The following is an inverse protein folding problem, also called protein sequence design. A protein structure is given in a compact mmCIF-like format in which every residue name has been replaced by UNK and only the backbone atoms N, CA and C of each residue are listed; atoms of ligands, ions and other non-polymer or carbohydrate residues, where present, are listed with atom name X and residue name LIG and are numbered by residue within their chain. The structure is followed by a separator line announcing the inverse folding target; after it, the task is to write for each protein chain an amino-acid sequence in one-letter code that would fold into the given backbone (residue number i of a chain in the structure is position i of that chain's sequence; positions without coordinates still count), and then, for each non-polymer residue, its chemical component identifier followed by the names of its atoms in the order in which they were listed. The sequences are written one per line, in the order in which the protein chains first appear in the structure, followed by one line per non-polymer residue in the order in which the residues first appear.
data_IF_190548685040
#
_entry.id   IF_190548685040
#
_cell.length_a   1.000
_cell.length_b   1.000
_cell.length_c   1.000
_cell.angle_alpha   90.00
_cell.angle_beta   90.00
_cell.angle_gamma   90.00
#
_symmetry.space_group_name_H-M   'P 1'
#
loop_
_entity.id
_entity.type
_entity.pdbx_description
1 polymer ?
#
# COMPACT_ATOMS: atom_id res chain seq x y z
N UNK A 1 35.75 4.46 -30.11
CA UNK A 1 35.09 2.82 -30.63
C UNK A 1 35.78 2.28 -29.00
N UNK A 2 34.43 1.29 -29.49
CA UNK A 2 33.92 0.43 -28.69
C UNK A 2 34.91 -0.61 -28.31
N UNK A 3 35.70 -0.88 -27.21
CA UNK A 3 36.29 -1.63 -26.71
C UNK A 3 36.16 -3.31 -27.64
N UNK A 4 37.09 -3.69 -28.40
CA UNK A 4 37.45 -4.62 -29.26
C UNK A 4 37.07 -6.35 -27.69
N UNK A 5 36.96 -6.15 -26.73
CA UNK A 5 36.40 -6.92 -25.54
C UNK A 5 34.92 -6.56 -25.44
N UNK A 6 34.22 -5.68 -26.37
CA UNK A 6 32.69 -5.64 -25.92
C UNK A 6 32.16 -6.75 -25.98
N UNK A 7 31.19 -7.38 -25.40
CA UNK A 7 30.38 -8.31 -25.30
C UNK A 7 29.23 -8.26 -24.45
N UNK A 8 27.53 -8.43 -24.98
CA UNK A 8 26.49 -8.16 -24.49
C UNK A 8 26.26 -9.30 -23.45
N UNK A 9 26.22 -8.79 -22.05
CA UNK A 9 25.91 -9.44 -21.00
C UNK A 9 25.12 -10.58 -21.06
N UNK A 10 25.08 -11.45 -20.55
CA UNK A 10 23.59 -12.16 -20.17
C UNK A 10 22.85 -12.10 -19.52
N UNK A 11 21.30 -12.46 -19.26
CA UNK A 11 20.26 -11.90 -18.15
C UNK A 11 20.77 -12.49 -16.66
N UNK A 12 21.91 -13.33 -16.52
CA UNK A 12 22.56 -13.80 -15.18
C UNK A 12 23.33 -12.57 -14.37
N UNK A 13 24.19 -11.88 -15.56
CA UNK A 13 25.32 -10.84 -15.11
C UNK A 13 24.60 -9.56 -15.17
N UNK A 14 23.56 -9.54 -15.92
CA UNK A 14 22.58 -8.47 -15.69
C UNK A 14 21.97 -8.29 -14.15
N UNK A 15 21.12 -9.75 -13.85
CA UNK A 15 20.94 -9.43 -12.63
C UNK A 15 22.04 -9.30 -11.38
N UNK A 16 22.88 -9.62 -11.12
CA UNK A 16 23.80 -9.90 -10.73
C UNK A 16 24.35 -8.21 -10.50
N UNK A 17 24.72 -7.68 -11.47
CA UNK A 17 25.05 -6.10 -11.52
C UNK A 17 24.21 -5.86 -10.45
N UNK A 18 22.65 -5.65 -10.77
CA UNK A 18 21.41 -4.91 -10.35
C UNK A 18 21.35 -5.31 -8.90
N UNK A 19 21.72 -6.79 -8.37
CA UNK A 19 22.34 -6.39 -6.78
C UNK A 19 23.29 -5.95 -6.49
N UNK A 20 24.45 -5.90 -7.24
CA UNK A 20 25.43 -5.37 -6.55
C UNK A 20 25.65 -3.68 -6.14
N UNK A 21 24.44 -2.89 -7.45
CA UNK A 21 24.16 -1.82 -7.24
C UNK A 21 23.07 -1.85 -6.46
N UNK A 22 22.12 -2.18 -6.10
CA UNK A 22 21.14 -2.26 -5.00
C UNK A 22 21.99 -2.50 -3.34
N UNK A 23 22.84 -3.25 -3.39
CA UNK A 23 23.07 -3.34 -2.17
C UNK A 23 24.22 -2.36 -1.65
N UNK A 24 24.85 -1.58 -2.61
CA UNK A 24 25.65 -0.09 -2.21
C UNK A 24 24.48 0.71 -2.37
N UNK A 25 23.52 0.94 -2.96
CA UNK A 25 22.42 2.20 -2.79
C UNK A 25 21.60 1.81 -1.56
N UNK A 26 21.64 0.57 -0.85
CA UNK A 26 20.79 0.29 0.80
C UNK A 26 22.02 1.11 1.48
N UNK A 27 23.49 0.46 1.44
CA UNK A 27 24.35 0.39 2.50
C UNK A 27 24.71 2.45 2.28
N UNK A 28 25.21 2.56 1.32
CA UNK A 28 25.17 4.36 0.90
C UNK A 28 23.78 4.92 1.80
N UNK A 29 22.97 4.39 1.60
CA UNK A 29 21.14 5.32 1.74
C UNK A 29 21.33 5.09 3.43
N UNK A 30 21.67 3.78 4.21
CA UNK A 30 21.72 3.75 5.49
C UNK A 30 22.97 4.60 6.38
N UNK A 31 24.00 5.07 5.45
CA UNK A 31 25.17 4.98 6.35
C UNK A 31 24.63 6.44 6.05
N UNK A 32 24.48 7.56 5.64
CA UNK A 32 23.27 8.25 5.40
C UNK A 32 22.56 8.85 6.46
N UNK A 33 21.87 7.80 6.77
CA UNK A 33 20.93 7.55 7.69
C UNK A 33 20.01 8.65 7.61
N UNK A 34 19.14 9.47 6.69
CA UNK A 34 18.51 11.05 6.66
C UNK A 34 17.01 10.31 7.26
N UNK A 35 16.38 11.57 7.85
CA UNK A 35 15.12 11.33 8.41
C UNK A 35 14.20 10.49 7.64
N UNK A 36 13.66 11.30 6.28
CA UNK A 36 13.50 10.73 4.93
C UNK A 36 13.80 9.68 4.89
N UNK A 37 14.31 9.08 4.63
CA UNK A 37 14.99 7.61 4.26
C UNK A 37 14.59 6.62 5.80
N UNK A 38 14.73 6.95 6.88
CA UNK A 38 14.30 6.37 7.79
C UNK A 38 12.98 5.84 8.38
N UNK A 39 12.50 7.28 8.24
CA UNK A 39 10.90 7.09 7.88
C UNK A 39 9.83 6.27 6.54
N UNK A 40 10.80 6.51 5.57
CA UNK A 40 10.58 5.32 4.54
C UNK A 40 10.68 4.24 4.62
N UNK A 41 11.79 3.77 5.02
CA UNK A 41 12.56 2.52 5.87
C UNK A 41 11.02 1.74 6.60
N UNK A 42 10.82 2.83 7.75
CA UNK A 42 10.07 2.19 8.69
C UNK A 42 8.42 1.75 8.37
N UNK A 43 8.55 2.43 6.79
CA UNK A 43 7.20 2.45 5.99
C UNK A 43 6.86 1.59 5.67
N UNK A 44 8.10 0.52 4.61
CA UNK A 44 7.55 -0.49 3.63
C UNK A 44 8.58 -1.47 4.38
N UNK A 45 9.47 -1.75 5.18
CA UNK A 45 10.17 -2.23 5.63
C UNK A 45 9.45 -3.29 6.50
N UNK A 46 9.13 -4.74 6.64
CA UNK A 46 8.84 -5.30 7.79
C UNK A 46 9.74 -6.17 8.25
N UNK A 47 10.11 -5.64 9.75
CA UNK A 47 10.89 -6.02 10.62
C UNK A 47 12.56 -5.74 10.25
N UNK A 48 13.46 -6.44 10.13
CA UNK A 48 14.75 -6.20 9.93
C UNK A 48 14.97 -6.74 8.35
N UNK A 49 14.24 -6.72 7.91
CA UNK A 49 14.95 -6.98 5.76
C UNK A 49 14.30 -5.91 5.58
N UNK A 50 15.00 -5.21 4.45
CA UNK A 50 14.44 -4.62 3.42
C UNK A 50 14.05 -5.55 1.87
N UNK A 51 13.89 -6.51 1.93
CA UNK A 51 13.53 -6.93 1.06
C UNK A 51 12.30 -6.76 -0.09
N UNK A 52 11.23 -5.90 0.85
CA UNK A 52 10.17 -4.94 0.38
C UNK A 52 10.78 -4.37 0.16
N UNK A 53 11.80 -3.45 0.25
CA UNK A 53 11.67 -2.27 -0.31
C UNK A 53 12.68 -2.35 -1.57
N UNK A 54 13.41 -2.98 -1.57
CA UNK A 54 14.19 -3.97 -2.77
C UNK A 54 13.44 -3.98 -3.97
N UNK A 55 12.20 -4.43 -3.18
CA UNK A 55 11.11 -5.46 -4.38
C UNK A 55 10.89 -3.81 -4.97
N UNK A 56 10.15 -2.70 -3.90
CA UNK A 56 9.56 -1.60 -4.36
C UNK A 56 10.63 -1.08 -5.97
N UNK A 57 11.98 -0.99 -5.40
CA UNK A 57 12.64 0.29 -6.08
C UNK A 57 13.37 -0.66 -7.50
N UNK A 58 13.47 -2.23 -7.42
CA UNK A 58 13.17 -2.83 -8.52
C UNK A 58 11.98 -2.79 -9.79
N UNK A 59 11.03 -2.85 -8.73
CA UNK A 59 9.30 -2.63 -9.66
C UNK A 59 9.47 -0.89 -10.21
N UNK A 60 10.07 0.11 -9.59
CA UNK A 60 9.91 1.43 -10.26
C UNK A 60 10.37 1.55 -10.92
N UNK A 61 11.82 0.61 -10.69
CA UNK A 61 12.98 1.11 -11.81
C UNK A 61 12.58 0.31 -13.35
N UNK A 62 12.71 -0.96 -13.13
CA UNK A 62 11.94 -2.09 -14.28
C UNK A 62 10.59 -1.28 -15.13
N UNK A 63 9.56 -0.31 -14.81
CA UNK A 63 8.39 0.39 -14.73
C UNK A 63 9.20 1.64 -15.55
N UNK A 64 9.97 2.62 -14.80
CA UNK A 64 10.89 3.71 -15.52
C UNK A 64 11.24 3.51 -16.64
N UNK A 65 11.81 2.22 -17.21
CA UNK A 65 12.66 1.87 -18.12
C UNK A 65 11.96 1.51 -19.44
N UNK A 66 10.66 1.12 -19.04
CA UNK A 66 9.61 1.36 -20.50
C UNK A 66 9.20 2.58 -20.93
N UNK A 67 10.08 4.10 -20.59
CA UNK A 67 9.95 4.98 -20.79
C UNK A 67 10.51 5.69 -22.03
N UNK A 68 10.81 6.32 -22.86
CA UNK A 68 12.02 6.93 -23.36
C UNK A 68 13.30 7.64 -22.92
N UNK A 69 12.60 8.47 -21.65
CA UNK A 69 13.38 9.21 -21.11
C UNK A 69 12.81 8.86 -19.48
N UNK A 70 13.60 7.69 -18.79
CA UNK A 70 12.89 7.32 -17.63
C UNK A 70 13.56 8.52 -16.69
N UNK A 71 14.65 9.07 -16.44
CA UNK A 71 15.09 10.24 -15.78
C UNK A 71 14.10 11.31 -15.11
N UNK A 72 13.41 11.71 -16.97
CA UNK A 72 12.62 12.82 -16.71
C UNK A 72 11.16 12.26 -16.08
N UNK A 73 10.99 11.24 -16.87
CA UNK A 73 9.69 10.90 -16.37
C UNK A 73 9.53 10.56 -14.45
N UNK A 74 10.69 9.56 -14.26
CA UNK A 74 10.74 9.73 -12.62
C UNK A 74 10.88 11.20 -11.76
N UNK A 75 11.41 11.94 -12.36
CA UNK A 75 11.37 13.89 -11.51
C UNK A 75 10.08 14.17 -12.00
N UNK A 76 9.27 14.12 -13.25
CA UNK A 76 7.86 14.20 -13.18
C UNK A 76 7.00 13.91 -12.47
N UNK A 77 6.51 12.40 -11.74
CA UNK A 77 6.28 11.63 -11.24
C UNK A 77 6.93 12.27 -9.59
N UNK A 78 8.11 12.67 -9.25
CA UNK A 78 8.61 13.18 -7.75
C UNK A 78 7.46 14.48 -7.66
N UNK A 79 7.18 15.28 -9.18
CA UNK A 79 6.83 16.61 -8.86
C UNK A 79 5.71 16.24 -8.17
N UNK A 80 4.63 15.11 -8.69
CA UNK A 80 3.23 14.95 -8.61
C UNK A 80 3.01 14.61 -7.13
N UNK A 81 4.07 14.53 -6.38
CA UNK A 81 3.82 14.05 -4.54
C UNK A 81 4.04 15.74 -4.21
N UNK A 82 4.83 15.99 -4.85
CA UNK A 82 5.00 17.82 -3.58
C UNK A 82 3.74 18.44 -3.75
N UNK A 83 3.29 18.26 -2.61
CA UNK A 83 1.70 19.13 -2.11
C UNK A 83 2.34 20.07 -0.94
N UNK A 84 1.50 21.04 -1.21
CA UNK A 84 1.84 22.40 -0.13
C UNK A 84 0.34 22.31 0.57
N UNK A 85 -0.53 22.09 0.79
CA UNK A 85 -1.57 21.98 1.60
C UNK A 85 -3.29 20.71 1.06
N UNK A 86 -3.69 20.43 2.11
CA UNK A 86 -4.56 19.49 1.85
C UNK A 86 -5.48 19.50 0.74
N UNK A 87 -5.93 20.82 0.39
CA UNK A 87 -6.76 21.26 -0.77
C UNK A 87 -6.22 20.42 -2.00
N UNK A 88 -4.58 20.70 -1.95
CA UNK A 88 -4.04 20.53 -3.12
C UNK A 88 -3.64 18.91 -3.60
N UNK A 89 -3.73 18.12 -2.21
CA UNK A 89 -3.65 16.83 -2.36
C UNK A 89 -4.89 16.35 -2.74
N UNK A 90 -6.22 17.18 -2.18
CA UNK A 90 -7.44 16.60 -2.89
C UNK A 90 -7.66 16.54 -4.08
N UNK A 91 -6.89 17.88 -4.79
CA UNK A 91 -7.38 17.67 -6.34
C UNK A 91 -5.69 16.56 -7.17
N UNK A 92 -5.13 16.42 -5.99
CA UNK A 92 -4.19 15.35 -7.45
C UNK A 92 -4.31 13.47 -8.10
N UNK A 93 -4.32 14.02 -8.95
CA UNK A 93 -4.89 12.78 -9.71
C UNK A 93 -4.91 10.84 -9.03
N UNK A 94 -3.36 11.15 -8.54
CA UNK A 94 -3.49 9.90 -8.19
C UNK A 94 -3.93 9.53 -6.72
N UNK A 95 -4.11 10.70 -5.66
CA UNK A 95 -5.11 10.51 -4.78
C UNK A 95 -6.32 10.77 -4.88
N UNK A 96 -7.08 10.75 -5.69
CA UNK A 96 -8.17 10.72 -6.13
C UNK A 96 -8.13 9.38 -6.92
N UNK A 97 -7.45 8.40 -7.53
CA UNK A 97 -7.37 7.41 -8.12
C UNK A 97 -7.01 6.13 -6.87
N UNK A 98 -6.80 6.65 -5.87
CA UNK A 98 -6.28 5.82 -4.37
C UNK A 98 -7.71 5.95 -3.59
N UNK A 99 -8.48 6.92 -3.24
CA UNK A 99 -9.90 7.18 -3.11
C UNK A 99 -10.85 6.00 -3.51
N UNK A 100 -10.79 6.13 -5.09
CA UNK A 100 -11.34 5.30 -6.13
C UNK A 100 -11.30 3.60 -5.64
N UNK A 101 -9.84 3.66 -5.64
CA UNK A 101 -9.49 1.96 -5.35
C UNK A 101 -9.77 1.70 -3.91
N UNK A 102 -9.52 2.59 -2.71
CA UNK A 102 -10.16 2.91 -1.37
C UNK A 102 -11.77 2.39 -1.41
N UNK A 103 -12.58 3.24 -2.33
CA UNK A 103 -14.53 2.58 -2.15
C UNK A 103 -14.25 1.40 -2.53
N UNK A 104 -13.81 0.70 -4.02
CA UNK A 104 -13.62 -0.35 -4.30
C UNK A 104 -13.61 -1.72 -3.01
N UNK A 105 -12.42 -1.55 -2.55
CA UNK A 105 -11.81 -2.25 -1.16
C UNK A 105 -12.92 -2.39 -0.19
N UNK A 106 -13.71 -1.41 0.16
CA UNK A 106 -14.65 -1.32 1.31
C UNK A 106 -15.76 -1.71 0.77
N UNK A 107 -16.03 -1.91 -0.71
CA UNK A 107 -17.64 -2.26 -1.09
C UNK A 107 -17.72 -3.78 -0.89
N UNK A 108 -15.81 -4.66 -1.59
CA UNK A 108 -15.86 -5.71 -1.30
C UNK A 108 -15.73 -6.27 -0.19
N UNK A 109 -15.59 -5.36 1.04
CA UNK A 109 -15.61 -5.67 2.17
C UNK A 109 -16.91 -5.98 2.67
N UNK A 110 -17.90 -4.87 2.31
CA UNK A 110 -19.28 -4.85 2.74
C UNK A 110 -19.92 -6.08 2.12
N UNK A 111 -20.06 -6.13 1.06
CA UNK A 111 -20.47 -7.65 0.69
C UNK A 111 -19.78 -8.57 1.32
N UNK A 112 -18.60 -9.18 1.81
CA UNK A 112 -18.53 -10.14 2.46
C UNK A 112 -19.18 -9.96 3.85
N UNK A 113 -19.03 -8.90 4.96
CA UNK A 113 -19.59 -8.69 5.59
C UNK A 113 -21.24 -9.03 5.79
N UNK A 114 -22.16 -8.40 4.70
CA UNK A 114 -23.31 -8.93 4.36
C UNK A 114 -23.71 -10.52 4.86
N UNK A 115 -22.81 -11.02 3.58
CA UNK A 115 -22.75 -12.73 3.50
C UNK A 115 -22.82 -13.30 4.91
N UNK A 116 -21.64 -12.75 5.71
CA UNK A 116 -21.69 -13.40 6.94
C UNK A 116 -22.76 -13.31 7.87
N UNK A 117 -23.27 -12.11 7.88
CA UNK A 117 -24.61 -12.10 8.43
C UNK A 117 -25.86 -12.92 7.92
N UNK A 118 -26.00 -13.32 6.91
CA UNK A 118 -26.70 -13.89 6.08
C UNK A 118 -26.66 -15.16 6.76
N UNK A 119 -24.85 -15.93 6.74
CA UNK A 119 -24.63 -17.70 7.31
C UNK A 119 -25.01 -17.25 8.77
N UNK A 120 -24.76 -15.85 9.54
CA UNK A 120 -24.67 -16.21 11.30
C UNK A 120 -26.40 -16.32 11.50
N UNK A 121 -27.29 -15.41 10.60
CA UNK A 121 -28.96 -15.36 11.16
C UNK A 121 -29.45 -16.60 10.37
N UNK A 122 -28.95 -17.40 9.59
CA UNK A 122 -29.20 -18.46 8.66
C UNK A 122 -30.06 -19.51 10.18
N UNK A 123 -30.30 -20.96 10.01
CA UNK A 123 -30.65 -21.60 10.33
C UNK A 123 -28.93 -22.98 10.83
N UNK A 124 -28.95 -22.70 11.97
CA UNK A 124 -27.79 -23.27 12.77
C UNK A 124 -26.72 -22.61 12.85
N UNK A 125 -26.69 -21.15 12.35
CA UNK A 125 -25.55 -20.01 11.95
C UNK A 125 -25.10 -20.06 13.02
N UNK A 126 -24.18 -19.46 13.66
CA UNK A 126 -23.37 -18.32 14.89
C UNK A 126 -24.55 -17.23 15.40
N UNK A 127 -25.32 -17.46 15.84
CA UNK A 127 -26.20 -16.20 15.74
C UNK A 127 -25.29 -14.73 17.06
N UNK A 128 -24.40 -15.89 18.05
CA UNK A 128 -23.39 -14.89 18.87
C UNK A 128 -22.52 -13.72 18.32
N UNK A 129 -22.04 -13.70 16.64
CA UNK A 129 -21.59 -12.96 15.81
C UNK A 129 -22.11 -12.04 15.12
N UNK A 130 -23.64 -12.13 15.56
CA UNK A 130 -24.86 -10.85 14.04
C UNK A 130 -24.36 -9.45 14.93
N UNK A 131 -24.09 -9.35 16.48
CA UNK A 131 -23.61 -7.92 17.17
C UNK A 131 -22.19 -7.21 16.58
N UNK A 132 -21.32 -7.87 16.29
CA UNK A 132 -20.14 -7.88 15.93
C UNK A 132 -20.22 -7.54 14.34
N UNK A 133 -20.61 -8.27 13.34
CA UNK A 133 -20.76 -8.25 12.36
C UNK A 133 -21.49 -7.14 11.86
N UNK A 134 -22.57 -6.56 12.70
CA UNK A 134 -23.40 -5.20 12.21
C UNK A 134 -22.96 -3.78 12.43
N UNK A 135 -21.86 -4.06 13.84
CA UNK A 135 -20.86 -3.41 14.27
C UNK A 135 -19.68 -3.11 13.05
N UNK A 136 -19.18 -4.15 12.59
CA UNK A 136 -17.74 -4.17 11.26
C UNK A 136 -18.93 -3.54 10.16
N UNK A 137 -20.10 -3.59 9.47
CA UNK A 137 -20.50 -3.02 8.75
C UNK A 137 -21.31 -1.67 9.07
N UNK A 138 -21.58 -0.85 9.99
CA UNK A 138 -21.47 0.15 10.72
C UNK A 138 -20.21 1.08 9.92
N UNK A 139 -19.05 0.61 10.76
CA UNK A 139 -17.93 0.51 10.37
C UNK A 139 -17.12 1.02 9.30
N UNK A 140 -17.27 0.12 8.38
CA UNK A 140 -17.48 0.08 6.49
C UNK A 140 -17.95 0.99 6.22
N UNK A 141 -19.25 1.21 6.33
CA UNK A 141 -20.28 1.99 5.49
C UNK A 141 -19.79 3.89 6.57
N UNK A 142 -19.22 3.79 7.70
CA UNK A 142 -18.47 5.21 7.78
C UNK A 142 -17.48 5.32 7.24
N UNK A 143 -16.27 4.69 7.28
CA UNK A 143 -15.21 4.76 6.69
C UNK A 143 -15.62 4.94 4.79
N UNK A 144 -16.58 4.85 4.18
CA UNK A 144 -17.01 4.99 2.63
C UNK A 144 -17.59 6.17 2.84
N UNK A 145 -17.80 6.78 3.81
CA UNK A 145 -18.49 8.17 3.54
C UNK A 145 -17.46 9.20 3.61
N UNK A 146 -16.15 9.13 3.53
CA UNK A 146 -15.25 10.12 3.43
C UNK A 146 -14.87 10.57 2.15
N UNK A 147 -14.41 11.91 1.65
CA UNK A 147 -14.26 12.14 0.29
C UNK A 147 -13.14 13.35 0.18
N UNK A 148 -12.15 13.32 0.90
CA UNK A 148 -11.18 14.25 1.06
C UNK A 148 -10.32 13.54 2.33
N UNK A 149 -9.11 14.28 2.50
CA UNK A 149 -7.80 13.60 2.59
C UNK A 149 -8.38 13.91 4.65
N UNK A 150 -8.79 15.03 5.16
CA UNK A 150 -9.32 15.30 6.63
C UNK A 150 -10.51 14.04 6.92
N UNK A 151 -11.05 13.90 6.26
CA UNK A 151 -12.43 13.01 6.47
C UNK A 151 -11.87 11.24 6.51
N UNK A 152 -10.77 11.13 5.74
CA UNK A 152 -10.34 9.96 5.87
C UNK A 152 -9.51 10.07 6.90
N UNK A 153 -8.84 10.96 7.07
CA UNK A 153 -7.69 10.99 8.38
C UNK A 153 -8.73 10.63 9.40
N UNK A 154 -9.32 11.31 9.85
CA UNK A 154 -10.20 11.43 11.11
C UNK A 154 -11.15 9.64 11.12
N UNK A 155 -11.57 9.46 9.71
CA UNK A 155 -12.54 7.85 10.21
C UNK A 155 -11.74 6.58 10.26
N UNK A 156 -9.87 7.19 9.62
CA UNK A 156 -8.98 5.96 9.70
C UNK A 156 -8.32 5.80 11.28
N UNK A 157 -8.60 7.24 11.73
CA UNK A 157 -7.59 7.16 13.01
C UNK A 157 -7.97 7.07 14.65
N UNK A 158 -9.37 6.41 14.44
CA UNK A 158 -10.26 5.97 15.98
C UNK A 158 -10.73 4.68 15.34
N UNK A 159 -10.41 3.95 14.04
CA UNK A 159 -11.08 2.65 13.67
C UNK A 159 -10.35 2.01 15.17
N UNK A 160 -12.15 0.95 15.42
CA UNK A 160 -12.09 0.46 16.66
C UNK A 160 -12.48 -0.85 15.99
N UNK A 161 -12.57 -2.20 15.79
CA UNK A 161 -13.22 -3.18 15.84
C UNK A 161 -13.78 -3.75 17.22
N UNK A 162 -14.87 -4.18 16.99
CA UNK A 162 -15.36 -5.23 18.06
C UNK A 162 -14.65 -5.97 19.04
N UNK A 163 -14.55 -6.69 19.69
CA UNK A 163 -13.96 -7.72 20.11
C UNK A 163 -15.23 -9.12 20.07
N UNK A 164 -14.87 -9.85 19.21
CA UNK A 164 -15.41 -11.25 19.21
C UNK A 164 -15.85 -11.94 20.46
N UNK A 165 -17.31 -12.36 20.37
CA UNK A 165 -17.96 -12.92 21.69
C UNK A 165 -17.25 -14.10 21.76
N UNK A 166 -17.24 -14.18 23.28
CA UNK A 166 -16.71 -15.59 23.66
C UNK A 166 -17.80 -17.10 23.79
N UNK A 167 -18.97 -15.86 24.07
CA UNK A 167 -20.22 -17.41 24.27
C UNK A 167 -20.54 -18.61 23.11
N UNK A 168 -20.04 -19.81 23.15
CA UNK A 168 -20.66 -20.84 22.92
C UNK A 168 -22.04 -20.92 22.07
N UNK A 169 -21.98 -21.17 20.94
CA UNK A 169 -22.90 -21.17 20.38
C UNK A 169 -24.27 -22.10 21.28
N UNK A 170 -25.66 -21.93 21.33
CA UNK A 170 -26.51 -22.41 22.02
C UNK A 170 -26.78 -23.71 20.70
N UNK A 171 -26.58 -24.52 21.24
CA UNK A 171 -27.50 -25.58 20.99
C UNK A 171 -29.12 -26.23 20.76
#
# INVERSE_FOLDING_TARGET
GLDPGFRVADEGEIKLLEADVMERLLEDAHGEASPEFLHFVDSYSTGSSDQKLEEAIYRLYHFSMSYPFPEEWLEARREDYKVQSVEELNDRKWYQDALKYMDTVLEECRKRVHKALEIAQGYGGPIQYVENLEADLQLLENMGKARDYSQLYDSFTYISFTTLSRKKAED
#
